data_IF_566781178334
#
_entry.id   IF_566781178334
#
_cell.length_a   1.000
_cell.length_b   1.000
_cell.length_c   1.000
_cell.angle_alpha   90.00
_cell.angle_beta   90.00
_cell.angle_gamma   90.00
#
_symmetry.space_group_name_H-M   'P 1'
#
loop_
_entity.id
_entity.type
_entity.pdbx_description
1 polymer ?
#
# COMPACT_ATOMS: atom_id res chain seq x y z
N UNK A 1 -9.78 6.77 31.44
CA UNK A 1 -10.47 6.31 30.13
C UNK A 1 -9.92 7.19 29.05
N UNK A 2 -9.35 7.22 28.23
CA UNK A 2 -8.85 7.53 27.04
C UNK A 2 -9.62 8.48 26.54
N UNK A 3 -9.86 10.11 25.99
CA UNK A 3 -10.27 10.87 25.49
C UNK A 3 -10.49 11.23 24.25
N UNK A 4 -11.28 10.09 23.36
CA UNK A 4 -11.34 10.05 22.00
C UNK A 4 -12.47 10.76 21.48
N UNK A 5 -13.06 11.72 22.49
CA UNK A 5 -14.19 13.19 21.91
C UNK A 5 -13.92 13.56 20.37
N UNK A 6 -12.64 14.00 20.18
CA UNK A 6 -12.44 14.43 18.97
C UNK A 6 -11.96 13.40 17.47
N UNK A 7 -12.16 12.20 18.13
CA UNK A 7 -11.87 11.18 17.21
C UNK A 7 -13.04 11.09 15.67
N UNK A 8 -12.88 10.73 14.63
CA UNK A 8 -11.52 10.90 14.10
C UNK A 8 -10.83 11.87 13.41
N UNK A 9 -11.14 13.29 14.17
CA UNK A 9 -10.98 14.34 13.22
C UNK A 9 -10.38 15.15 14.89
N UNK A 10 -9.38 14.61 15.37
CA UNK A 10 -9.12 15.40 16.25
C UNK A 10 -7.22 15.89 15.81
N UNK A 11 -7.13 17.24 15.39
CA UNK A 11 -6.19 17.86 14.77
C UNK A 11 -5.38 17.20 13.59
N UNK A 12 -5.94 16.38 12.92
CA UNK A 12 -5.16 15.70 11.62
C UNK A 12 -5.25 17.46 10.65
N UNK A 13 -4.10 18.04 10.27
CA UNK A 13 -4.09 19.11 9.27
C UNK A 13 -3.17 18.74 8.16
N UNK A 14 -3.15 18.09 7.03
CA UNK A 14 -2.11 17.75 6.20
C UNK A 14 -1.16 18.85 6.08
N UNK A 15 0.23 18.12 5.66
CA UNK A 15 1.26 18.92 5.40
C UNK A 15 1.03 19.41 4.11
N UNK A 16 -0.03 20.47 3.63
CA UNK A 16 -0.13 20.25 1.89
C UNK A 16 1.47 20.43 0.85
N UNK A 17 2.34 21.14 1.37
CA UNK A 17 3.71 21.14 0.46
C UNK A 17 4.18 19.97 0.56
N UNK A 18 4.47 18.79 1.16
CA UNK A 18 4.81 17.78 1.68
C UNK A 18 3.97 17.19 0.21
N UNK A 19 2.76 16.91 0.71
CA UNK A 19 2.05 15.96 -0.28
C UNK A 19 1.96 16.57 -1.34
N UNK A 20 2.05 17.87 -1.69
CA UNK A 20 2.29 18.26 -2.93
C UNK A 20 3.38 17.60 -3.67
N UNK A 21 4.50 17.94 -3.07
CA UNK A 21 5.81 17.25 -3.48
C UNK A 21 5.94 15.89 -4.00
N UNK A 22 5.13 15.18 -3.07
CA UNK A 22 4.86 14.05 -2.89
C UNK A 22 4.19 13.44 -4.19
N UNK A 23 3.57 14.18 -4.46
CA UNK A 23 1.65 14.19 -5.36
C UNK A 23 3.07 13.85 -7.22
N UNK A 24 3.61 14.93 -7.07
CA UNK A 24 4.56 15.33 -8.50
C UNK A 24 5.15 14.20 -8.75
N UNK A 25 5.87 13.78 -7.52
CA UNK A 25 7.01 12.54 -7.71
C UNK A 25 6.22 11.34 -8.11
N UNK A 26 5.32 10.80 -7.18
CA UNK A 26 4.22 9.55 -7.59
C UNK A 26 3.50 9.47 -9.15
N UNK A 27 3.15 11.28 -9.02
CA UNK A 27 2.42 11.18 -10.72
C UNK A 27 3.23 11.11 -11.92
N UNK A 28 4.59 12.08 -11.40
CA UNK A 28 5.66 11.45 -12.89
C UNK A 28 5.96 9.98 -13.36
N UNK A 29 5.73 8.85 -12.06
CA UNK A 29 5.95 7.57 -12.03
C UNK A 29 4.35 7.02 -12.48
N UNK A 30 3.46 7.44 -12.23
CA UNK A 30 2.05 6.78 -12.35
C UNK A 30 1.85 7.20 -14.23
N UNK A 31 2.02 8.41 -14.68
CA UNK A 31 2.22 8.48 -16.09
C UNK A 31 2.89 7.55 -17.01
N UNK A 32 4.02 6.94 -16.95
CA UNK A 32 5.10 5.66 -17.68
C UNK A 32 3.76 4.09 -16.89
N UNK A 33 3.40 3.81 -16.05
CA UNK A 33 2.35 2.91 -15.31
C UNK A 33 1.39 2.46 -16.58
N UNK A 34 0.55 4.26 -16.57
CA UNK A 34 -0.52 4.03 -17.58
C UNK A 34 -0.18 3.75 -18.49
N UNK A 35 0.86 4.26 -19.61
CA UNK A 35 0.97 4.17 -20.80
C UNK A 35 1.74 2.48 -21.14
N UNK A 36 1.94 1.78 -19.73
CA UNK A 36 1.92 0.31 -20.00
C UNK A 36 0.67 -0.61 -19.61
N UNK A 37 -0.28 -0.16 -18.61
CA UNK A 37 -1.26 -0.35 -18.80
C UNK A 37 -2.16 -0.71 -20.17
N UNK A 38 -2.21 -0.09 -20.77
CA UNK A 38 -2.69 0.19 -22.12
C UNK A 38 -2.15 -0.75 -22.84
N UNK A 39 -0.77 -0.57 -22.89
CA UNK A 39 -0.15 -1.41 -23.98
C UNK A 39 -0.30 -3.12 -23.78
N UNK A 40 -0.19 -3.42 -22.75
CA UNK A 40 0.35 -4.72 -22.10
C UNK A 40 -0.44 -5.28 -20.53
N UNK A 41 -2.00 -5.61 -20.46
CA UNK A 41 -2.67 -5.90 -19.57
C UNK A 41 -2.41 -6.77 -18.69
N UNK A 42 -1.53 -6.82 -18.09
CA UNK A 42 -0.86 -7.97 -16.86
C UNK A 42 -1.34 -7.35 -15.87
N UNK A 43 -1.79 -8.86 -14.89
CA UNK A 43 -1.82 -8.26 -13.68
C UNK A 43 -0.96 -7.41 -12.76
N UNK A 44 0.04 -7.90 -12.54
CA UNK A 44 1.52 -7.01 -12.21
C UNK A 44 1.00 -5.38 -12.19
N UNK A 45 1.04 -5.48 -13.99
CA UNK A 45 1.09 -3.77 -14.21
C UNK A 45 -0.19 -3.07 -13.44
N UNK A 46 -1.53 -3.91 -13.88
CA UNK A 46 -2.54 -3.12 -12.89
C UNK A 46 -2.78 -3.30 -11.64
N UNK A 47 -1.85 -3.86 -11.01
CA UNK A 47 -1.90 -3.78 -8.99
C UNK A 47 -1.02 -2.74 -9.12
N UNK A 48 0.21 -2.14 -9.72
CA UNK A 48 1.19 -1.14 -9.48
C UNK A 48 0.38 0.00 -9.83
N UNK A 49 -0.24 0.09 -11.12
CA UNK A 49 -1.03 1.19 -11.70
C UNK A 49 -1.82 1.57 -10.24
N UNK A 50 -3.11 0.89 -10.10
CA UNK A 50 -4.11 0.80 -8.75
C UNK A 50 -3.27 1.50 -7.70
N UNK A 51 -2.27 0.59 -7.58
CA UNK A 51 -0.89 1.43 -6.71
C UNK A 51 -1.08 3.28 -6.53
N UNK A 52 -0.41 3.32 -8.12
CA UNK A 52 -0.17 4.69 -7.90
C UNK A 52 -1.22 5.89 -7.81
N UNK A 53 -2.32 5.44 -8.58
CA UNK A 53 -3.55 6.15 -8.70
C UNK A 53 -4.29 6.15 -7.15
N UNK A 54 -4.37 5.22 -6.31
CA UNK A 54 -4.91 5.63 -5.21
C UNK A 54 -3.84 6.66 -4.14
N UNK A 55 -2.49 6.58 -4.28
CA UNK A 55 -1.42 6.99 -3.67
C UNK A 55 -1.74 8.60 -3.76
N UNK A 56 -1.84 8.49 -5.11
CA UNK A 56 -1.76 9.82 -5.74
C UNK A 56 -3.05 10.99 -5.71
N UNK A 57 -4.16 10.16 -5.91
CA UNK A 57 -5.27 10.56 -5.53
C UNK A 57 -5.25 11.08 -3.74
N UNK A 58 -5.19 10.32 -2.92
CA UNK A 58 -4.61 10.60 -1.49
C UNK A 58 -3.90 11.54 -1.57
N UNK A 59 -2.60 12.06 -2.38
CA UNK A 59 -1.93 12.97 -2.02
C UNK A 59 -2.51 14.05 -2.50
N UNK A 60 -3.24 14.08 -3.30
CA UNK A 60 -3.63 15.45 -4.19
C UNK A 60 -4.94 16.39 -3.63
N UNK A 61 -5.77 14.94 -2.61
CA UNK A 61 -6.78 15.63 -1.59
C UNK A 61 -6.14 15.97 -0.67
N UNK A 62 -5.18 15.66 0.39
CA UNK A 62 -3.96 16.07 1.00
C UNK A 62 -3.72 17.42 0.48
N UNK A 63 -3.12 17.84 -0.90
CA UNK A 63 -2.77 19.27 -1.15
C UNK A 63 -3.54 20.04 -0.98
N UNK A 64 -4.69 19.44 -2.06
CA UNK A 64 -6.05 20.59 -2.20
C UNK A 64 -6.95 20.89 -1.12
N UNK A 65 -7.24 20.12 0.13
CA UNK A 65 -8.29 20.18 1.16
C UNK A 65 -7.95 21.42 1.64
N UNK A 66 -8.76 22.44 1.89
CA UNK A 66 -8.65 23.11 2.95
C UNK A 66 -9.12 23.10 4.86
N UNK A 67 -8.56 23.71 5.55
CA UNK A 67 -8.69 23.39 6.80
C UNK A 67 -10.26 23.05 7.54
N UNK A 68 -11.38 23.46 6.76
CA UNK A 68 -12.69 23.19 7.45
C UNK A 68 -12.49 21.96 6.24
N UNK A 69 -12.78 21.65 5.44
CA UNK A 69 -12.66 20.49 4.13
C UNK A 69 -12.29 19.38 5.26
N UNK A 70 -11.04 18.99 5.39
CA UNK A 70 -9.73 17.94 6.44
C UNK A 70 -10.43 17.90 7.48
N UNK A 71 -12.02 18.20 8.32
CA UNK A 71 -12.74 17.42 9.13
C UNK A 71 -13.43 17.39 8.71
N UNK A 72 -13.93 16.80 7.36
CA UNK A 72 -15.23 16.50 6.92
C UNK A 72 -14.97 14.76 7.22
N UNK A 73 -16.35 14.07 7.32
CA UNK A 73 -16.57 13.05 7.36
C UNK A 73 -16.23 12.26 5.84
N UNK A 74 -16.27 13.06 4.98
CA UNK A 74 -16.42 12.16 3.15
C UNK A 74 -14.49 12.41 3.29
N UNK A 75 -14.41 13.48 3.65
CA UNK A 75 -12.34 13.08 3.19
C UNK A 75 -12.00 12.29 4.14
N UNK A 76 -11.71 12.45 5.40
CA UNK A 76 -11.30 11.18 6.24
C UNK A 76 -11.63 9.72 5.92
N UNK A 77 -13.15 9.50 5.64
CA UNK A 77 -13.32 7.91 4.92
C UNK A 77 -12.78 7.74 3.69
N UNK A 78 -12.64 8.64 2.29
CA UNK A 78 -12.06 8.84 1.26
C UNK A 78 -10.85 8.24 1.36
N UNK A 79 -9.84 9.59 2.32
CA UNK A 79 -8.36 9.08 2.43
C UNK A 79 -7.80 7.50 3.03
N UNK A 80 -8.27 7.29 4.52
CA UNK A 80 -8.40 6.33 4.79
C UNK A 80 -8.23 5.45 3.81
N UNK A 81 -9.57 5.04 3.09
CA UNK A 81 -9.52 3.97 1.76
C UNK A 81 -8.45 3.81 0.80
N UNK A 82 -8.18 5.01 0.43
CA UNK A 82 -6.98 5.41 -0.74
C UNK A 82 -5.74 4.74 0.02
N UNK A 83 -5.56 5.00 0.97
CA UNK A 83 -4.01 4.44 1.06
C UNK A 83 -3.77 3.45 1.57
N UNK A 84 -5.06 2.67 2.28
CA UNK A 84 -5.52 1.00 2.06
C UNK A 84 -5.51 0.33 1.06
N UNK A 85 -6.07 0.64 -0.20
CA UNK A 85 -5.82 0.39 -1.46
C UNK A 85 -4.40 0.20 -1.51
N UNK A 86 -3.45 1.28 -2.04
CA UNK A 86 -2.34 1.56 -2.50
C UNK A 86 -1.60 0.29 -1.52
N UNK A 87 -1.52 0.62 -0.28
CA UNK A 87 -0.27 -0.61 0.49
C UNK A 87 -0.42 -2.10 0.02
N UNK A 88 -1.51 -2.45 0.15
CA UNK A 88 -2.17 -3.52 -0.60
C UNK A 88 -2.10 -4.22 -1.40
N UNK A 89 -1.69 -3.22 -2.41
CA UNK A 89 -1.57 -3.46 -4.36
C UNK A 89 -0.73 -3.79 -4.13
N UNK A 90 0.29 -3.08 -3.60
CA UNK A 90 2.15 -3.33 -3.33
C UNK A 90 2.37 -4.80 -2.96
N UNK A 91 1.77 -5.17 -1.91
CA UNK A 91 1.83 -6.71 -1.70
C UNK A 91 1.43 -7.04 -2.30
N UNK A 92 0.39 -7.48 -3.09
CA UNK A 92 -0.05 -8.56 -3.78
C UNK A 92 1.29 -8.12 -5.39
N UNK A 93 1.53 -7.01 -5.42
CA UNK A 93 2.15 -6.76 -6.75
C UNK A 93 3.23 -8.14 -6.53
N UNK A 94 4.27 -7.74 -4.81
CA UNK A 94 5.36 -8.36 -4.54
C UNK A 94 5.04 -9.89 -4.95
N UNK A 95 3.73 -10.54 -4.04
CA UNK A 95 3.14 -11.61 -4.58
C UNK A 95 3.04 -12.40 -5.48
N UNK A 96 2.74 -11.32 -6.85
CA UNK A 96 2.49 -11.43 -8.59
C UNK A 96 3.55 -12.04 -9.16
N UNK A 97 5.13 -10.99 -8.46
CA UNK A 97 5.76 -10.98 -9.45
C UNK A 97 6.98 -12.24 -9.04
N UNK A 98 6.94 -12.61 -7.40
CA UNK A 98 7.83 -14.09 -7.11
C UNK A 98 6.87 -15.15 -8.43
N UNK A 99 5.93 -14.92 -8.37
CA UNK A 99 5.11 -16.13 -8.68
C UNK A 99 5.57 -16.64 -10.38
N UNK A 100 5.80 -15.43 -10.84
CA UNK A 100 6.20 -15.31 -12.02
C UNK A 100 7.75 -15.85 -12.56
N UNK A 101 8.46 -15.38 -11.57
CA UNK A 101 9.96 -15.88 -11.58
C UNK A 101 10.32 -17.61 -11.58
N UNK A 102 9.44 -18.42 -10.51
CA UNK A 102 9.55 -19.44 -10.17
C UNK A 102 8.87 -20.14 -10.78
N UNK A 103 9.16 -21.20 -11.49
CA UNK A 103 8.29 -22.72 -12.31
C UNK A 103 7.88 -23.61 -11.29
N UNK A 104 7.28 -22.64 -10.64
CA UNK A 104 6.38 -23.52 -9.56
C UNK A 104 5.11 -24.70 -10.20
N UNK A 105 5.26 -25.62 -9.24
CA UNK A 105 4.36 -26.42 -9.44
C UNK A 105 2.56 -25.82 -9.14
N UNK A 106 1.96 -25.96 -10.30
CA UNK A 106 0.63 -25.49 -10.23
C UNK A 106 -0.31 -25.37 -9.10
N UNK A 107 -0.32 -26.27 -8.40
CA UNK A 107 -1.14 -25.87 -6.68
C UNK A 107 -0.18 -25.39 -6.02
N UNK A 108 0.89 -25.50 -6.16
CA UNK A 108 1.50 -23.80 -5.17
C UNK A 108 1.58 -22.31 -5.41
N UNK A 109 1.36 -22.28 -6.90
CA UNK A 109 1.19 -21.17 -7.51
C UNK A 109 0.03 -20.73 -7.24
N UNK A 110 -0.82 -21.45 -7.37
CA UNK A 110 -2.46 -20.90 -6.81
C UNK A 110 -2.74 -20.36 -5.91
N UNK A 111 -2.06 -21.26 -4.57
CA UNK A 111 -2.02 -20.95 -3.72
C UNK A 111 -1.37 -19.83 -3.31
N UNK A 112 -0.28 -19.22 -3.76
CA UNK A 112 0.21 -17.99 -3.53
C UNK A 112 -0.14 -16.80 -4.67
N UNK A 113 -1.03 -17.23 -5.68
CA UNK A 113 -1.94 -16.31 -6.35
C UNK A 113 -2.98 -15.80 -5.26
N UNK A 114 -4.19 -16.73 -5.13
CA UNK A 114 -5.12 -16.64 -4.67
C UNK A 114 -5.50 -16.55 -3.47
N UNK A 115 -4.74 -16.96 -2.46
CA UNK A 115 -4.55 -16.89 -1.00
C UNK A 115 -4.15 -15.45 -0.32
N UNK A 116 -3.26 -14.75 -1.14
CA UNK A 116 -2.99 -13.01 -0.33
C UNK A 116 -3.69 -12.40 -1.15
N UNK A 117 -5.05 -12.79 -2.52
CA UNK A 117 -5.80 -11.66 -2.86
C UNK A 117 -6.85 -12.36 -1.85
N UNK A 118 -7.74 -12.79 -1.28
CA UNK A 118 -8.51 -12.96 -0.46
C UNK A 118 -7.95 -12.20 0.84
N UNK A 119 -7.08 -12.82 1.36
CA UNK A 119 -6.46 -12.25 2.67
C UNK A 119 -6.74 -10.64 2.60
N UNK A 120 -6.29 -9.95 1.79
CA UNK A 120 -6.24 -8.47 1.28
C UNK A 120 -7.74 -7.85 1.44
N UNK A 121 -8.75 -8.79 0.41
CA UNK A 121 -10.11 -8.32 0.49
C UNK A 121 -11.10 -8.48 1.88
N UNK A 122 -10.52 -9.35 2.55
CA UNK A 122 -11.01 -9.57 3.90
C UNK A 122 -10.32 -8.30 4.93
N UNK A 123 -9.07 -8.07 4.78
CA UNK A 123 -8.40 -6.78 5.39
C UNK A 123 -9.33 -5.84 4.76
N UNK A 124 -9.76 -5.45 3.78
CA UNK A 124 -10.62 -4.60 2.98
C UNK A 124 -11.81 -4.48 3.27
N UNK A 125 -12.51 -5.31 3.56
CA UNK A 125 -13.64 -5.77 4.10
C UNK A 125 -14.35 -5.54 5.68
N UNK A 126 -13.17 -6.12 6.58
CA UNK A 126 -12.91 -5.10 7.91
C UNK A 126 -13.03 -3.42 7.79
N UNK A 127 -12.44 -2.93 6.81
CA UNK A 127 -12.07 -1.39 7.02
C UNK A 127 -12.95 -0.72 7.22
N UNK A 128 -14.75 -1.42 5.88
CA UNK A 128 -15.97 -0.41 5.43
C UNK A 128 -16.48 -0.64 6.90
N UNK A 129 -17.33 -1.57 7.66
CA UNK A 129 -17.69 -1.44 8.90
C UNK A 129 -16.90 -0.49 9.68
N UNK A 130 -15.61 -0.41 10.30
CA UNK A 130 -14.61 0.16 11.09
C UNK A 130 -14.87 1.48 10.59
N UNK A 131 -15.10 1.99 8.89
CA UNK A 131 -14.76 3.01 9.09
C UNK A 131 -16.63 3.90 9.27
N UNK A 132 -17.43 2.71 8.91
CA UNK A 132 -18.99 3.44 9.46
C UNK A 132 -18.90 3.71 11.11
N UNK A 133 -18.20 2.66 11.89
CA UNK A 133 -18.46 3.36 13.13
C UNK A 133 -17.70 3.99 14.09
N UNK A 134 -16.35 4.40 13.13
CA UNK A 134 -15.84 5.20 13.64
C UNK A 134 -16.67 6.93 13.82
N UNK A 135 -17.57 7.28 13.86
CA UNK A 135 -18.25 8.34 13.66
C UNK A 135 -19.33 8.24 14.69
N UNK A 136 -19.28 7.18 16.02
CA UNK A 136 -20.57 7.56 16.80
C UNK A 136 -19.35 7.20 18.06
N UNK A 137 -19.47 7.89 18.83
CA UNK A 137 -19.24 7.66 20.60
C UNK A 137 -19.10 6.32 20.90
N UNK A 138 -19.95 5.81 20.87
CA UNK A 138 -20.40 4.62 21.61
C UNK A 138 -20.03 3.35 20.76
N UNK A 139 -19.21 3.36 19.71
CA UNK A 139 -19.02 2.57 18.32
C UNK A 139 -17.34 2.72 17.90
N UNK A 140 -16.92 3.86 18.83
CA UNK A 140 -15.44 3.75 18.45
C UNK A 140 -14.42 2.89 18.84
N UNK A 141 -14.66 2.15 20.33
CA UNK A 141 -13.62 1.29 20.83
C UNK A 141 -13.85 -0.17 19.62
N UNK A 142 -15.08 -0.47 18.79
CA UNK A 142 -15.38 -1.18 17.67
C UNK A 142 -14.93 -1.33 16.52
N UNK A 143 -14.74 0.06 16.15
CA UNK A 143 -14.04 0.74 15.11
C UNK A 143 -12.32 0.36 15.01
N UNK A 144 -11.92 0.64 16.22
CA UNK A 144 -10.10 0.11 16.68
C UNK A 144 -9.90 -1.05 16.36
N UNK A 145 -11.05 -1.54 17.24
CA UNK A 145 -10.45 -3.22 17.10
C UNK A 145 -11.13 -4.20 15.82
N UNK A 146 -11.75 -3.33 15.17
CA UNK A 146 -11.98 -4.30 13.56
C UNK A 146 -10.80 -3.23 12.30
N UNK A 147 -10.38 -1.82 12.84
CA UNK A 147 -8.73 -2.02 12.37
C UNK A 147 -7.71 -1.75 12.62
N UNK A 148 -7.56 -2.64 13.64
CA UNK A 148 -6.52 -3.52 14.37
C UNK A 148 -6.05 -4.68 13.92
N UNK A 149 -7.35 -5.74 13.29
CA UNK A 149 -8.05 -6.60 12.92
C UNK A 149 -7.13 -6.61 11.33
N UNK A 150 -7.96 -5.45 11.05
CA UNK A 150 -7.40 -5.23 9.31
C UNK A 150 -6.04 -5.38 8.91
N UNK A 151 -5.32 -4.34 10.28
CA UNK A 151 -3.75 -4.23 10.10
C UNK A 151 -3.10 -5.37 10.26
N UNK A 152 -3.67 -6.31 11.51
CA UNK A 152 -2.89 -7.34 12.03
C UNK A 152 -2.65 -8.42 10.85
N UNK A 153 -3.67 -8.54 9.85
CA UNK A 153 -4.05 -9.10 8.25
C UNK A 153 -2.80 -9.10 7.95
N UNK A 154 -2.99 -7.37 7.45
CA UNK A 154 -1.66 -6.75 6.60
C UNK A 154 -0.35 -7.13 7.25
N UNK A 155 -0.20 -6.69 8.56
CA UNK A 155 1.30 -7.32 8.79
C UNK A 155 1.58 -9.23 8.79
N UNK A 156 0.43 -9.72 9.13
CA UNK A 156 0.45 -11.20 8.63
C UNK A 156 0.72 -11.58 6.86
N UNK A 157 0.22 -10.66 5.63
CA UNK A 157 0.25 -10.54 5.05
C UNK A 157 1.91 -10.59 4.41
N UNK A 158 2.37 -9.12 5.19
CA UNK A 158 3.77 -8.58 4.66
C UNK A 158 5.00 -9.94 5.59
N UNK A 159 4.57 -10.40 6.62
CA UNK A 159 5.35 -11.83 7.28
C UNK A 159 5.40 -12.84 6.59
N UNK A 160 4.21 -13.20 5.76
CA UNK A 160 4.25 -14.41 5.28
C UNK A 160 4.54 -14.58 3.83
N UNK A 161 5.33 -13.24 3.16
CA UNK A 161 5.94 -13.25 1.99
C UNK A 161 7.32 -13.74 1.84
N UNK A 162 8.15 -13.33 3.22
CA UNK A 162 9.34 -13.99 3.51
C UNK A 162 9.57 -15.48 3.52
N UNK A 163 8.94 -16.04 3.96
CA UNK A 163 9.05 -17.65 3.88
C UNK A 163 8.50 -18.26 2.75
N UNK A 164 7.66 -17.77 2.15
CA UNK A 164 6.93 -18.03 0.82
C UNK A 164 8.44 -17.93 0.15
N UNK A 165 8.50 -16.54 -0.12
CA UNK A 165 9.83 -16.37 -1.01
C UNK A 165 11.21 -17.17 -1.25
N UNK A 166 11.76 -17.96 0.26
CA UNK A 166 12.28 -18.42 0.64
C UNK A 166 12.21 -19.62 -0.10
N UNK A 167 10.60 -20.56 0.28
CA UNK A 167 10.40 -21.74 0.34
C UNK A 167 10.25 -22.14 -1.46
N UNK A 168 9.51 -21.04 -1.92
CA UNK A 168 10.05 -21.12 -4.23
C UNK A 168 11.48 -21.21 -4.21
N UNK A 169 12.28 -20.79 -3.17
CA UNK A 169 13.71 -20.77 -3.78
C UNK A 169 14.09 -20.03 -5.68
N UNK A 170 13.32 -18.88 -5.76
CA UNK A 170 13.19 -18.13 -7.17
C UNK A 170 14.27 -17.39 -6.84
N UNK A 171 15.46 -17.20 -5.64
CA UNK A 171 16.25 -16.22 -6.15
C UNK A 171 17.53 -17.01 -7.14
N UNK A 172 17.84 -17.73 -7.39
CA UNK A 172 18.61 -18.52 -8.08
C UNK A 172 18.07 -18.29 -9.93
N UNK A 173 16.53 -17.92 -10.01
CA UNK A 173 16.77 -17.94 -11.18
C UNK A 173 16.22 -16.32 -11.52
N UNK A 174 15.96 -15.01 -10.50
CA UNK A 174 16.61 -13.63 -10.18
C UNK A 174 17.85 -12.71 -10.88
N UNK A 175 17.51 -11.63 -11.62
CA UNK A 175 18.48 -11.01 -11.36
C UNK A 175 18.66 -10.33 -10.61
N UNK A 176 19.93 -9.65 -9.91
CA UNK A 176 20.08 -9.04 -8.76
C UNK A 176 19.35 -7.85 -8.42
N UNK A 177 18.92 -6.97 -9.87
CA UNK A 177 18.37 -6.05 -9.45
C UNK A 177 16.34 -6.56 -9.26
N UNK A 178 16.16 -7.68 -9.59
CA UNK A 178 14.65 -7.90 -8.90
C UNK A 178 15.15 -8.40 -7.55
N UNK A 179 15.94 -8.84 -7.07
CA UNK A 179 15.99 -9.24 -5.70
C UNK A 179 16.00 -7.94 -5.22
N UNK A 180 17.28 -6.75 -5.24
CA UNK A 180 17.03 -5.99 -4.48
C UNK A 180 15.69 -5.03 -4.51
N UNK A 181 14.30 -5.52 -5.52
CA UNK A 181 13.53 -4.37 -5.71
C UNK A 181 12.72 -5.09 -5.16
N UNK A 182 12.71 -6.44 -4.82
CA UNK A 182 11.82 -7.63 -4.03
C UNK A 182 12.17 -7.13 -2.23
N UNK A 183 13.11 -6.53 -2.10
CA UNK A 183 13.81 -6.57 -0.82
C UNK A 183 13.15 -5.04 0.02
N UNK A 184 13.42 -4.09 -0.77
CA UNK A 184 13.34 -2.87 -0.81
C UNK A 184 11.73 -2.22 -0.40
N UNK A 185 11.12 -3.22 -1.48
CA UNK A 185 9.65 -2.88 -1.68
C UNK A 185 9.07 -3.85 -0.10
N UNK A 186 9.59 -5.03 -0.23
CA UNK A 186 8.82 -5.68 0.73
C UNK A 186 9.04 -5.33 2.42
N UNK A 187 10.39 -4.78 2.63
CA UNK A 187 10.55 -3.55 3.54
C UNK A 187 10.24 -3.03 3.73
N UNK A 188 9.77 -1.92 2.77
CA UNK A 188 8.89 -0.82 3.06
C UNK A 188 7.55 -0.70 3.38
N UNK A 189 6.65 -1.82 2.27
CA UNK A 189 5.41 -2.40 3.02
C UNK A 189 5.43 -3.08 4.51
N UNK A 190 6.13 -3.78 4.91
CA UNK A 190 6.77 -4.12 6.18
C UNK A 190 6.70 -3.05 7.81
N UNK A 191 7.19 -1.60 6.78
CA UNK A 191 7.53 -0.87 7.88
C UNK A 191 5.77 -0.23 8.30
N UNK A 192 5.08 -0.12 6.71
CA UNK A 192 3.64 0.50 6.87
C UNK A 192 2.72 -0.43 7.53
N UNK A 193 3.29 -1.88 7.40
CA UNK A 193 2.19 -2.47 8.47
C UNK A 193 2.30 -2.77 10.20
N UNK A 194 3.56 -2.13 10.19
CA UNK A 194 3.86 -1.84 11.55
C UNK A 194 3.35 -0.76 12.17
N UNK A 195 3.37 0.05 11.84
CA UNK A 195 2.74 1.69 11.85
C UNK A 195 1.38 1.42 12.30
N UNK A 196 0.94 0.86 11.05
CA UNK A 196 -0.86 0.57 10.67
C UNK A 196 -1.47 0.02 12.46
N UNK A 197 -0.53 -1.16 12.83
CA UNK A 197 -0.75 -1.74 13.65
C UNK A 197 -0.98 -0.67 14.81
N UNK A 198 0.28 -0.44 14.73
CA UNK A 198 0.57 0.59 16.15
C UNK A 198 -0.56 1.50 16.21
N UNK A 199 -1.00 2.62 15.10
CA UNK A 199 -2.02 3.51 14.66
C UNK A 199 -3.15 2.90 15.16
N UNK A 200 -3.51 1.64 15.05
CA UNK A 200 -4.76 1.04 15.48
C UNK A 200 -5.26 0.99 16.76
N UNK A 201 -3.84 1.02 17.86
CA UNK A 201 -4.36 0.75 19.05
C UNK A 201 -4.94 2.33 19.82
N UNK A 202 -5.96 2.97 20.65
CA UNK A 202 -6.00 4.14 20.86
C UNK A 202 -5.58 4.75 21.63
N UNK A 203 -4.38 4.47 22.45
CA UNK A 203 -3.48 4.92 23.37
C UNK A 203 -2.33 5.64 22.17
N UNK A 204 -1.92 4.72 21.52
CA UNK A 204 -1.29 5.00 20.40
C UNK A 204 -1.53 5.93 19.46
N UNK A 205 -2.98 6.19 19.17
CA UNK A 205 -3.64 7.07 17.74
C UNK A 205 -3.65 8.26 18.41
N UNK A 206 -4.03 8.71 19.58
CA UNK A 206 -3.67 9.85 20.50
C UNK A 206 -1.92 10.55 19.93
N UNK A 207 -1.28 10.03 20.72
CA UNK A 207 0.20 10.41 21.16
C UNK A 207 0.29 10.45 18.98
N UNK A 208 0.52 9.77 18.49
CA UNK A 208 0.71 9.94 17.11
C UNK A 208 -0.11 10.51 15.90
N UNK A 209 -1.36 10.78 16.26
CA UNK A 209 -2.05 11.91 15.88
C UNK A 209 -1.83 13.31 16.26
N UNK A 210 -1.18 13.75 17.13
CA UNK A 210 -0.72 14.98 17.38
C UNK A 210 0.90 15.48 16.71
N UNK A 211 1.18 14.63 15.59
CA UNK A 211 2.63 14.76 15.17
C UNK A 211 2.14 14.54 13.82
N UNK A 212 1.62 14.94 12.59
CA UNK A 212 1.25 14.42 11.16
C UNK A 212 2.87 13.98 11.03
N UNK A 213 3.70 14.37 11.54
CA UNK A 213 5.36 14.49 10.49
C UNK A 213 5.47 12.75 10.50
N UNK A 214 5.21 11.65 11.59
CA UNK A 214 5.00 10.43 11.75
C UNK A 214 4.34 9.61 10.66
N UNK A 215 3.22 10.27 10.38
CA UNK A 215 2.28 9.65 9.07
C UNK A 215 3.37 10.03 8.00
N UNK A 216 3.56 10.93 7.62
CA UNK A 216 4.55 11.36 6.29
C UNK A 216 5.44 10.32 6.40
N UNK A 217 6.46 9.92 7.50
CA UNK A 217 7.92 9.31 7.39
C UNK A 217 7.27 7.67 7.75
N UNK A 218 6.69 7.20 7.98
CA UNK A 218 6.20 5.81 8.32
C UNK A 218 5.53 5.58 7.88
N UNK A 219 4.53 6.11 6.50
CA UNK A 219 3.44 5.63 6.20
C UNK A 219 3.83 5.88 4.55
N UNK A 220 3.92 7.32 4.15
CA UNK A 220 3.92 7.52 2.65
C UNK A 220 5.13 7.51 2.07
N UNK A 221 6.36 7.78 3.08
CA UNK A 221 8.06 8.04 2.08
C UNK A 221 8.09 6.64 2.51
N UNK A 222 7.49 5.41 3.13
CA UNK A 222 8.09 3.93 2.69
C UNK A 222 6.88 3.35 1.30
N UNK A 223 5.84 4.26 1.04
CA UNK A 223 5.23 3.61 0.30
C UNK A 223 5.82 4.11 -1.32
N UNK A 224 6.40 5.42 -1.31
CA UNK A 224 7.04 6.22 -2.16
C UNK A 224 7.75 5.51 -2.91
N UNK A 225 8.90 5.35 -1.79
CA UNK A 225 9.82 4.61 -1.85
C UNK A 225 9.75 2.96 -2.53
N UNK A 226 8.92 2.58 -2.01
CA UNK A 226 8.26 1.01 -2.52
C UNK A 226 7.87 1.28 -4.10
N UNK A 227 6.67 2.41 -4.52
CA UNK A 227 6.82 2.45 -5.75
C UNK A 227 7.70 3.10 -6.87
N UNK A 228 8.44 3.84 -6.24
CA UNK A 228 9.50 4.33 -6.98
C UNK A 228 10.75 3.07 -7.23
N UNK A 229 10.61 2.42 -6.51
CA UNK A 229 11.81 1.11 -6.47
C UNK A 229 11.11 0.04 -7.88
N UNK A 230 9.57 -0.39 -7.75
CA UNK A 230 9.13 -0.63 -8.77
C UNK A 230 9.15 0.19 -9.69
N UNK A 231 9.36 1.38 -9.51
CA UNK A 231 9.49 2.13 -11.32
C UNK A 231 11.15 2.34 -11.97
N UNK A 232 12.18 2.07 -11.21
CA UNK A 232 13.54 2.53 -11.38
C UNK A 232 14.22 0.90 -12.06
N UNK A 233 13.71 -0.08 -11.00
CA UNK A 233 14.17 -1.35 -10.63
C UNK A 233 13.39 -2.95 -11.36
N UNK A 234 12.19 -2.41 -11.80
CA UNK A 234 11.69 -3.33 -12.53
C UNK A 234 12.25 -3.55 -14.49
N UNK A 235 12.26 -5.18 -14.33
CA UNK A 235 12.99 -5.60 -15.37
C UNK A 235 12.68 -5.01 -16.87
N UNK A 236 11.30 -5.05 -17.03
CA UNK A 236 10.52 -4.60 -18.04
C UNK A 236 9.90 -2.95 -18.62
N UNK A 237 10.81 -1.85 -17.52
CA UNK A 237 10.43 -0.55 -17.31
C UNK A 237 11.63 -0.22 -18.01
N UNK A 238 12.99 -0.30 -17.77
CA UNK A 238 14.44 -0.14 -18.65
C UNK A 238 14.07 -0.83 -20.00
N UNK A 239 13.78 0.67 -20.82
CA UNK A 239 13.35 0.49 -22.19
C UNK A 239 13.90 -1.02 -22.88
N UNK A 240 13.19 -1.30 -22.87
CA UNK A 240 12.71 -2.54 -23.88
C UNK A 240 11.84 -1.78 -25.28
N UNK A 241 12.82 -1.01 -26.32
CA UNK A 241 13.58 -1.66 -27.46
C UNK A 241 14.15 -3.17 -27.23
N UNK A 242 12.99 -4.51 -26.86
CA UNK A 242 13.12 -5.32 -27.88
C UNK A 242 11.86 -5.01 -29.03
N UNK A 243 12.81 -4.52 -29.76
CA UNK A 243 12.13 -4.31 -31.29
C UNK A 243 14.21 -5.38 -31.84
N UNK A 244 13.88 -6.47 -31.76
CA UNK A 244 15.20 -7.91 -32.05
C UNK A 244 14.94 -8.02 -31.30
N UNK A 245 14.79 -9.61 -30.95
CA UNK A 245 15.05 -10.46 -31.00
C UNK A 245 14.15 -12.02 -30.91
N UNK A 246 13.10 -12.38 -32.36
CA UNK A 246 13.82 -13.09 -32.93
C UNK A 246 12.80 -14.25 -32.62
N UNK A 247 11.99 -14.77 -33.12
CA UNK A 247 11.98 -15.79 -33.79
C UNK A 247 13.24 -16.79 -33.92
N UNK A 248 12.81 -17.73 -33.36
CA UNK A 248 12.98 -19.33 -32.62
C UNK A 248 12.71 -19.75 -31.66
#
# INVERSE_FOLDING_TARGET
MIDLSNYPYATYEPNQIAAGILAGVIGISLIGWLAQATRKFRRLIILLTISHVTIFIELVLRAALSSSERKSRASFTATSVLLAVGQRTIILANYDYIVRVGEVKPAITRCVIIGPILIALTSAALMIPAGMLSYNKSTIPQSFALRQASAAIVLGLTILFYPIWFALKTWKDMKKQSIIRLLISSIACLSVAIYLQITSVPDYYITTSHEEYWFYIFQFTPMAIALLTWTFLHPRRSLQADVNTSEL
#
